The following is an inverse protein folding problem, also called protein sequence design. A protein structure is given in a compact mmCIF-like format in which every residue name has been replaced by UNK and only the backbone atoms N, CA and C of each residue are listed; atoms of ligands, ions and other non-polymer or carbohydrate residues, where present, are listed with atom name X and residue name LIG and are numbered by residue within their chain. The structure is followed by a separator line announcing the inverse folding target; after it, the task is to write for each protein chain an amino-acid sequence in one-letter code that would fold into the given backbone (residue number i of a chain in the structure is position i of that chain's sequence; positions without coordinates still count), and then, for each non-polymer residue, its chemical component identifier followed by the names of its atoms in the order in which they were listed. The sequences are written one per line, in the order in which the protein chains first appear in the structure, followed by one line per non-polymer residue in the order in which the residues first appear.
data_IF_798863297462
#
_entry.id   IF_798863297462
#
_cell.length_a   1.000
_cell.length_b   1.000
_cell.length_c   1.000
_cell.angle_alpha   90.00
_cell.angle_beta   90.00
_cell.angle_gamma   90.00
#
_symmetry.space_group_name_H-M   'P 1'
#
loop_
_entity.id
_entity.type
_entity.pdbx_description
1 polymer ?
#
# COMPACT_ATOMS: atom_id res chain seq x y z
N UNK A 1 -10.52 -1.38 -7.78
CA UNK A 1 -9.52 -0.05 -8.41
C UNK A 1 -8.67 -0.81 -9.12
N UNK A 2 -7.64 -1.23 -9.10
CA UNK A 2 -6.89 -2.25 -10.13
C UNK A 2 -7.89 -3.35 -10.56
N UNK A 3 -8.07 -3.82 -9.91
CA UNK A 3 -9.17 -5.14 -9.99
C UNK A 3 -10.23 -4.98 -9.28
N UNK A 4 -11.37 -5.79 -9.61
CA UNK A 4 -12.73 -5.88 -9.00
C UNK A 4 -12.46 -6.71 -7.35
N UNK A 5 -12.48 -6.23 -6.46
CA UNK A 5 -12.73 -7.44 -5.57
C UNK A 5 -11.44 -7.48 -4.32
N UNK A 6 -10.32 -6.51 -5.20
CA UNK A 6 -9.34 -6.18 -4.40
C UNK A 6 -9.47 -6.53 -2.90
N UNK A 7 -8.23 -7.54 -2.27
CA UNK A 7 -8.31 -7.23 -1.04
C UNK A 7 -6.83 -6.82 -0.12
N UNK A 8 -6.59 -6.26 0.74
CA UNK A 8 -5.45 -5.69 1.53
C UNK A 8 -5.61 -6.67 2.95
N UNK A 9 -4.69 -6.87 3.63
CA UNK A 9 -4.24 -7.76 4.90
C UNK A 9 -3.60 -6.60 5.47
N UNK A 10 -4.11 -6.39 6.43
CA UNK A 10 -3.24 -5.37 7.64
C UNK A 10 -2.83 -6.45 8.96
N UNK A 11 -1.52 -6.43 9.18
CA UNK A 11 -1.22 -7.24 10.31
C UNK A 11 -0.30 -6.38 11.45
N UNK A 12 0.12 -6.71 12.44
CA UNK A 12 0.22 -6.12 13.67
C UNK A 12 1.04 -7.23 14.59
N UNK A 13 2.65 -6.66 14.74
CA UNK A 13 3.44 -7.91 15.45
C UNK A 13 4.71 -8.09 15.10
N UNK A 14 5.74 -8.28 15.63
CA UNK A 14 7.19 -8.29 15.85
C UNK A 14 7.85 -8.16 14.62
N UNK A 15 8.35 -7.07 14.00
CA UNK A 15 8.68 -7.05 12.89
C UNK A 15 10.55 -6.36 13.30
N UNK A 16 11.28 -7.68 12.39
CA UNK A 16 12.76 -7.18 12.16
C UNK A 16 13.04 -6.61 10.96
N UNK A 17 13.76 -5.57 11.46
CA UNK A 17 14.26 -4.69 9.85
C UNK A 17 15.18 -3.88 10.69
N UNK A 18 16.34 -4.09 9.69
CA UNK A 18 17.76 -3.18 9.92
C UNK A 18 18.74 -4.06 11.16
N UNK A 19 18.83 -4.60 11.57
CA UNK A 19 18.76 -5.62 13.04
C UNK A 19 17.90 -5.35 14.52
N UNK A 20 17.24 -4.31 14.00
CA UNK A 20 16.24 -4.00 14.96
C UNK A 20 15.25 -4.63 15.29
N UNK A 21 14.13 -5.51 16.28
CA UNK A 21 12.92 -5.52 16.64
C UNK A 21 12.06 -4.38 16.85
N UNK A 22 10.93 -4.46 16.47
CA UNK A 22 9.87 -3.77 16.94
C UNK A 22 8.55 -4.06 16.29
N UNK A 23 7.48 -3.68 17.22
CA UNK A 23 6.29 -3.98 16.80
C UNK A 23 5.42 -2.73 15.64
N UNK A 24 5.29 -3.53 14.58
CA UNK A 24 4.88 -2.33 13.74
C UNK A 24 3.65 -3.25 13.31
N UNK A 25 2.73 -1.85 12.41
CA UNK A 25 2.04 -2.34 11.17
C UNK A 25 2.25 -2.62 9.98
N UNK A 26 1.99 -3.39 9.08
CA UNK A 26 2.21 -3.86 8.03
C UNK A 26 1.07 -4.19 7.13
N UNK A 27 1.03 -3.91 5.57
CA UNK A 27 0.07 -4.30 4.91
C UNK A 27 0.40 -4.49 3.57
N UNK A 28 0.14 -6.14 3.66
CA UNK A 28 -0.11 -6.71 2.17
C UNK A 28 -1.24 -5.79 1.35
N UNK A 29 -0.88 -5.46 0.17
CA UNK A 29 -1.78 -4.60 -0.23
C UNK A 29 -1.79 -4.70 -2.06
N UNK A 30 -1.40 -6.24 -2.67
CA UNK A 30 -1.62 -6.27 -3.91
C UNK A 30 -0.92 -5.38 -5.19
N UNK A 31 -1.87 -5.19 -5.65
CA UNK A 31 -1.18 -4.78 -7.31
C UNK A 31 -2.01 -2.76 -6.97
N UNK A 32 -2.51 -2.56 -5.70
CA UNK A 32 -2.86 -1.35 -5.70
C UNK A 32 -2.20 -0.29 -5.60
N UNK A 33 -1.27 -0.46 -4.51
CA UNK A 33 -0.19 0.09 -3.83
C UNK A 33 0.96 -0.17 -4.26
N UNK A 34 1.96 0.46 -4.86
CA UNK A 34 3.93 0.26 -5.33
C UNK A 34 4.68 1.07 -4.78
N UNK A 35 5.75 0.60 -4.42
CA UNK A 35 6.78 1.99 -4.52
C UNK A 35 6.66 3.11 -5.44
N UNK A 36 6.33 4.12 -5.24
CA UNK A 36 6.31 5.70 -6.45
C UNK A 36 5.54 5.09 -7.08
N UNK A 37 4.36 4.41 -7.57
CA UNK A 37 3.39 4.13 -7.91
C UNK A 37 2.43 3.35 -7.51
N UNK A 38 1.07 3.05 -8.74
CA UNK A 38 -0.26 2.71 -8.06
C UNK A 38 -0.19 1.24 -9.21
N UNK A 39 -1.21 0.45 -8.82
CA UNK A 39 -1.86 -0.86 -9.99
C UNK A 39 -2.32 -0.10 -11.16
N UNK A 40 -2.32 -0.61 -12.32
CA UNK A 40 -3.12 -0.16 -13.60
C UNK A 40 -4.12 -0.48 -13.68
N UNK A 41 -5.42 0.45 -14.51
CA UNK A 41 -6.52 0.50 -14.44
C UNK A 41 -7.23 0.23 -15.55
N UNK A 42 -6.27 0.02 -16.68
CA UNK A 42 -7.03 0.10 -18.07
C UNK A 42 -7.49 -1.00 -18.77
N UNK A 43 -7.48 -2.37 -17.87
CA UNK A 43 -8.37 -3.47 -17.92
C UNK A 43 -9.96 -3.84 -17.30
N UNK A 44 -10.55 -4.67 -18.30
CA UNK A 44 -11.70 -4.57 -17.78
C UNK A 44 -12.09 -4.37 -16.17
N UNK A 45 -12.80 -3.62 -15.67
CA UNK A 45 -13.13 -4.10 -14.36
C UNK A 45 -12.22 -2.68 -13.63
N UNK A 46 -10.80 -2.24 -14.00
CA UNK A 46 -10.33 -0.97 -13.60
C UNK A 46 -11.04 -0.08 -13.72
N UNK A 47 -10.74 0.77 -12.03
CA UNK A 47 -11.08 2.06 -12.29
C UNK A 47 -10.25 2.87 -11.25
N UNK A 48 -9.61 3.66 -11.80
CA UNK A 48 -8.57 5.20 -11.38
C UNK A 48 -9.05 5.48 -10.13
N UNK A 49 -10.44 6.36 -10.01
CA UNK A 49 -10.63 6.63 -9.18
C UNK A 49 -10.89 6.08 -7.74
N UNK A 50 -11.83 5.12 -8.16
CA UNK A 50 -11.63 4.21 -7.10
C UNK A 50 -10.34 3.21 -6.16
N UNK A 51 -9.95 3.34 -7.02
CA UNK A 51 -8.36 2.98 -6.77
C UNK A 51 -7.41 4.04 -5.88
N UNK A 52 -7.30 5.22 -6.41
CA UNK A 52 -6.65 6.49 -5.59
C UNK A 52 -7.59 6.85 -4.18
N UNK A 53 -8.95 6.56 -4.63
CA UNK A 53 -10.06 6.59 -3.30
C UNK A 53 -9.81 5.55 -2.51
N UNK A 54 -9.75 4.25 -2.78
CA UNK A 54 -9.20 3.35 -1.88
C UNK A 54 -8.14 3.45 -0.38
N UNK A 55 -7.12 3.40 -1.87
CA UNK A 55 -5.64 3.90 -1.29
C UNK A 55 -5.78 5.08 -0.27
N UNK A 56 -6.46 6.01 -0.43
CA UNK A 56 -6.55 7.57 0.53
C UNK A 56 -6.97 6.64 2.05
N UNK A 57 -7.85 5.83 1.29
CA UNK A 57 -9.52 5.91 2.75
C UNK A 57 -8.30 4.56 3.87
N UNK A 58 -8.30 3.99 3.08
CA UNK A 58 -7.78 2.25 3.74
C UNK A 58 -6.00 2.09 4.13
N UNK A 59 -5.52 2.77 3.17
CA UNK A 59 -4.03 2.72 3.56
C UNK A 59 -3.51 3.92 4.02
N UNK A 60 -3.74 4.71 3.58
CA UNK A 60 -3.17 5.90 3.65
C UNK A 60 -3.78 6.49 5.37
N UNK A 61 -4.54 5.57 5.89
CA UNK A 61 -5.36 5.40 7.28
C UNK A 61 -4.65 5.48 8.37
N UNK A 62 -3.50 5.00 7.77
CA UNK A 62 -2.70 3.64 9.00
C UNK A 62 -1.75 4.66 9.01
N UNK A 63 -0.58 4.44 10.14
CA UNK A 63 0.12 4.82 10.73
C UNK A 63 1.42 5.23 9.64
N UNK A 64 2.17 6.12 9.93
CA UNK A 64 3.13 6.29 8.75
C UNK A 64 4.34 5.29 8.45
N UNK A 65 4.26 5.15 10.04
CA UNK A 65 6.03 3.84 9.97
C UNK A 65 5.17 2.34 9.42
N UNK A 66 3.60 2.28 8.97
CA UNK A 66 3.21 1.04 8.48
C UNK A 66 3.93 0.73 7.48
N UNK A 67 4.47 -0.82 7.41
CA UNK A 67 5.21 -0.76 6.49
C UNK A 67 4.31 -1.40 5.11
N UNK A 68 4.50 -1.13 3.79
CA UNK A 68 3.79 -1.77 2.32
C UNK A 68 4.47 -2.50 1.77
N UNK A 69 3.73 -3.78 1.62
CA UNK A 69 4.31 -4.59 1.01
C UNK A 69 3.21 -4.94 -0.40
N UNK A 70 4.07 -4.21 -1.52
CA UNK A 70 3.43 -4.58 -2.88
C UNK A 70 3.13 -5.74 -3.37
N UNK A 71 1.86 -6.29 -4.28
CA UNK A 71 2.28 -7.25 -5.12
C UNK A 71 3.67 -7.37 -5.96
N UNK A 72 4.12 -5.96 -6.23
CA UNK A 72 5.40 -6.18 -6.78
C UNK A 72 6.55 -5.09 -6.74
N UNK A 73 7.50 -5.12 -6.68
CA UNK A 73 8.74 -4.12 -6.32
C UNK A 73 9.45 -4.05 -5.00
N UNK A 74 9.51 -2.99 -4.32
CA UNK A 74 10.81 -3.02 -3.23
C UNK A 74 9.15 -2.38 -2.49
N UNK A 75 9.75 -3.40 -0.79
CA UNK A 75 8.82 -2.68 0.57
C UNK A 75 9.20 -0.72 0.66
N UNK A 76 8.04 -0.20 1.27
CA UNK A 76 8.11 1.27 1.10
C UNK A 76 7.49 1.15 2.88
N UNK A 77 7.01 2.92 2.95
CA UNK A 77 5.96 2.60 4.27
C UNK A 77 5.22 3.76 3.74
N UNK A 78 3.61 3.63 4.78
CA UNK A 78 2.66 4.70 4.55
C UNK A 78 3.34 6.03 4.23
N UNK A 79 4.11 6.28 5.21
CA UNK A 79 4.43 7.65 5.45
C UNK A 79 5.30 7.88 3.66
N UNK A 80 6.55 7.40 3.39
CA UNK A 80 6.32 7.37 2.16
C UNK A 80 6.13 7.70 1.02
N UNK A 81 5.27 6.66 0.49
CA UNK A 81 4.00 6.68 -0.22
C UNK A 81 3.64 7.81 -0.25
N UNK A 82 2.58 8.41 1.27
CA UNK A 82 1.94 9.78 1.21
C UNK A 82 2.66 11.10 0.53
N UNK A 83 3.93 11.32 1.27
CA UNK A 83 5.03 12.19 0.56
C UNK A 83 5.68 12.41 -0.60
N UNK A 84 6.08 11.27 -1.15
CA UNK A 84 6.38 11.25 -2.53
C UNK A 84 6.45 10.26 -3.41
N UNK A 85 5.13 9.82 -3.45
CA UNK A 85 4.06 8.80 -4.63
C UNK A 85 3.59 9.66 -5.24
N UNK A 86 3.85 10.20 -6.70
CA UNK A 86 3.53 11.04 -8.07
C UNK A 86 1.71 10.94 -8.19
N UNK A 87 1.14 10.35 -7.56
CA UNK A 87 -0.14 9.70 -7.94
C UNK A 87 -1.01 10.16 -6.95
N UNK A 88 -0.42 11.04 -5.97
CA UNK A 88 -1.23 11.79 -4.74
C UNK A 88 -0.52 13.37 -4.28
#
# INVERSE_FOLDING_TARGET
GHSPAGLGFVFEGEVALDGQRRIRKLVICGDALFTGSIGRTDFPGGDMALLLQNIREKIFSLPDDTLVLPGHGPISTVGREKQYNPFF
#
